data_IF_747553652676
#
_entry.id   IF_747553652676
#
_cell.length_a   1.000
_cell.length_b   1.000
_cell.length_c   1.000
_cell.angle_alpha   90.00
_cell.angle_beta   90.00
_cell.angle_gamma   90.00
#
_symmetry.space_group_name_H-M   'P 1'
#
loop_
_entity.id
_entity.type
_entity.pdbx_description
1 polymer ?
#
# COMPACT_ATOMS: atom_id res chain seq x y z
N UNK A 1 -3.12 -9.32 -21.22
CA UNK A 1 -3.42 -10.28 -20.31
C UNK A 1 -5.43 -9.90 -20.03
N UNK A 2 -6.09 -10.75 -19.93
CA UNK A 2 -6.95 -10.99 -18.94
C UNK A 2 -7.20 -11.17 -17.72
N UNK A 3 -7.47 -10.43 -17.00
CA UNK A 3 -7.82 -10.72 -15.25
C UNK A 3 -9.01 -10.25 -14.74
N UNK A 4 -9.81 -11.16 -14.38
CA UNK A 4 -11.75 -10.49 -13.77
C UNK A 4 -11.50 -10.73 -11.99
N UNK A 5 -11.45 -9.89 -11.70
CA UNK A 5 -12.12 -9.35 -10.47
C UNK A 5 -12.94 -9.96 -9.89
N UNK A 6 -13.77 -10.61 -9.60
CA UNK A 6 -15.07 -11.63 -8.80
C UNK A 6 -15.15 -11.05 -7.37
N UNK A 7 -16.01 -10.10 -6.80
CA UNK A 7 -16.09 -9.38 -5.86
C UNK A 7 -17.21 -9.66 -5.25
N UNK A 8 -17.12 -10.06 -3.72
CA UNK A 8 -17.54 -10.75 -2.36
C UNK A 8 -17.35 -9.35 -1.55
N UNK A 9 -18.30 -8.69 -2.02
CA UNK A 9 -18.41 -7.51 -0.45
C UNK A 9 -18.57 -8.44 0.84
N UNK A 10 -17.81 -7.51 1.63
CA UNK A 10 -18.16 -8.04 3.15
C UNK A 10 -18.67 -7.10 3.95
N UNK A 11 -20.08 -7.53 4.29
CA UNK A 11 -20.89 -6.16 4.87
C UNK A 11 -20.64 -6.28 6.61
N UNK A 12 -20.55 -7.45 7.13
CA UNK A 12 -20.70 -7.66 7.92
C UNK A 12 -18.89 -9.06 8.55
N UNK A 13 -17.96 -8.21 9.23
CA UNK A 13 -16.87 -9.29 9.78
C UNK A 13 -17.11 -9.62 11.69
N UNK A 14 -17.48 -11.04 11.41
CA UNK A 14 -18.02 -11.53 13.01
C UNK A 14 -16.78 -12.69 13.29
N UNK A 15 -16.59 -12.74 15.01
CA UNK A 15 -16.81 -14.27 15.27
C UNK A 15 -17.50 -15.37 15.20
N UNK A 16 -17.07 -16.55 14.78
CA UNK A 16 -18.51 -17.66 15.00
C UNK A 16 -17.41 -18.81 14.62
N UNK A 17 -18.32 -20.11 14.51
CA UNK A 17 -17.28 -21.31 15.09
C UNK A 17 -17.06 -21.65 13.78
N UNK A 18 -16.86 -21.18 12.30
CA UNK A 18 -16.59 -21.44 11.45
C UNK A 18 -16.06 -20.63 10.50
N UNK A 19 -15.07 -20.61 9.86
CA UNK A 19 -14.59 -19.60 9.18
C UNK A 19 -15.34 -19.38 7.33
N UNK A 20 -16.14 -19.14 7.12
CA UNK A 20 -17.21 -18.99 5.85
C UNK A 20 -17.80 -17.38 5.41
N UNK A 21 -17.64 -17.17 4.41
CA UNK A 21 -18.72 -16.09 3.52
C UNK A 21 -19.84 -16.88 3.29
N UNK A 22 -20.80 -16.17 3.85
CA UNK A 22 -22.36 -16.39 3.41
C UNK A 22 -23.29 -14.73 3.61
N UNK A 23 -23.43 -14.53 2.13
CA UNK A 23 -24.49 -13.37 2.02
C UNK A 23 -23.93 -12.12 2.59
N UNK A 24 -22.60 -11.73 2.32
CA UNK A 24 -21.93 -10.77 2.74
C UNK A 24 -21.43 -10.58 4.55
N UNK A 25 -21.79 -11.78 5.27
CA UNK A 25 -21.43 -12.04 6.29
C UNK A 25 -20.41 -12.72 5.71
N UNK A 26 -18.86 -12.65 6.84
CA UNK A 26 -17.60 -13.18 6.93
C UNK A 26 -17.64 -13.59 8.25
N UNK A 27 -18.08 -14.82 8.63
CA UNK A 27 -17.97 -15.34 10.25
C UNK A 27 -16.22 -16.33 9.73
N UNK A 28 -15.56 -15.87 11.23
CA UNK A 28 -14.59 -16.44 11.54
C UNK A 28 -14.12 -17.17 12.50
N UNK A 29 -13.55 -18.46 12.56
CA UNK A 29 -13.13 -18.84 13.76
C UNK A 29 -11.39 -18.59 14.32
N UNK A 30 -11.93 -18.15 15.55
CA UNK A 30 -10.72 -17.57 16.27
C UNK A 30 -9.65 -18.91 16.43
N UNK A 31 -9.75 -20.12 16.80
CA UNK A 31 -9.50 -20.71 17.32
C UNK A 31 -8.55 -21.60 15.83
N UNK A 32 -9.35 -21.17 14.43
CA UNK A 32 -8.88 -22.17 13.64
C UNK A 32 -7.14 -21.04 12.84
N UNK A 33 -7.92 -20.09 13.07
CA UNK A 33 -7.04 -18.90 12.83
C UNK A 33 -5.40 -18.37 13.60
N UNK A 34 -6.00 -18.81 14.78
CA UNK A 34 -4.88 -18.73 15.94
C UNK A 34 -3.58 -19.97 15.23
N UNK A 35 -4.33 -21.28 15.12
CA UNK A 35 -3.53 -22.47 15.11
C UNK A 35 -3.12 -22.59 13.82
N UNK A 36 -3.27 -21.87 12.69
CA UNK A 36 -2.79 -21.59 11.30
C UNK A 36 -1.36 -20.64 12.06
N UNK A 37 -1.34 -19.54 12.66
CA UNK A 37 -0.22 -18.56 12.96
C UNK A 37 0.74 -19.24 14.08
N UNK A 38 0.10 -20.50 14.77
CA UNK A 38 1.30 -20.87 15.47
C UNK A 38 1.96 -22.36 14.56
N UNK A 39 1.62 -22.33 13.30
CA UNK A 39 2.02 -23.07 12.70
C UNK A 39 3.64 -22.89 12.11
N UNK A 40 3.90 -21.22 12.25
CA UNK A 40 5.18 -20.77 12.44
C UNK A 40 5.69 -20.69 14.17
N UNK A 41 6.87 -21.97 14.56
CA UNK A 41 7.14 -21.37 15.67
C UNK A 41 8.17 -19.96 16.24
N UNK A 42 8.31 -19.63 15.25
CA UNK A 42 8.78 -17.97 15.31
C UNK A 42 7.94 -16.59 16.17
N UNK A 43 6.29 -17.13 15.66
CA UNK A 43 5.52 -16.07 16.67
C UNK A 43 5.33 -16.75 17.64
N UNK A 44 5.74 -16.02 18.66
CA UNK A 44 5.95 -16.82 20.38
C UNK A 44 4.42 -16.84 20.85
N UNK A 45 3.51 -15.50 19.91
CA UNK A 45 2.24 -15.16 20.40
C UNK A 45 1.52 -14.30 19.67
N UNK A 46 0.17 -14.75 19.11
CA UNK A 46 -0.78 -14.32 18.67
C UNK A 46 -1.66 -13.78 19.66
N UNK A 47 -1.97 -12.17 18.98
CA UNK A 47 -3.90 -11.90 19.78
C UNK A 47 -4.46 -11.66 18.00
N UNK A 48 -5.86 -11.89 18.11
CA UNK A 48 -6.38 -11.79 17.08
C UNK A 48 -8.01 -11.09 17.21
N UNK A 49 -8.36 -9.64 16.72
CA UNK A 49 -8.97 -8.72 17.28
C UNK A 49 -9.94 -8.28 15.60
N UNK A 50 -11.13 -8.07 15.71
CA UNK A 50 -12.16 -7.62 14.94
C UNK A 50 -12.47 -6.17 15.09
N UNK A 51 -12.36 -5.02 14.18
CA UNK A 51 -12.73 -4.02 14.49
C UNK A 51 -13.24 -3.57 12.99
N UNK A 52 -14.51 -2.76 13.18
CA UNK A 52 -15.01 -2.16 12.35
C UNK A 52 -14.79 -0.83 11.92
N UNK A 53 -15.44 -0.22 10.94
CA UNK A 53 -15.53 1.11 10.65
C UNK A 53 -16.41 2.18 11.89
N UNK A 54 -16.13 3.16 12.68
CA UNK A 54 -16.90 4.01 13.70
C UNK A 54 -16.36 3.23 15.02
N UNK A 55 -15.61 1.90 15.11
CA UNK A 55 -15.35 1.87 16.68
C UNK A 55 -14.26 2.59 16.94
N UNK A 56 -14.42 3.42 18.27
CA UNK A 56 -13.19 3.86 19.33
C UNK A 56 -12.38 2.97 19.54
N UNK A 57 -11.48 2.47 19.01
CA UNK A 57 -10.84 1.55 18.81
C UNK A 57 -9.17 1.56 17.85
N UNK A 58 -8.20 1.66 18.46
CA UNK A 58 -6.77 1.88 17.69
C UNK A 58 -6.16 0.72 17.86
N UNK A 59 -5.44 0.64 16.36
CA UNK A 59 -4.42 0.19 15.87
C UNK A 59 -3.00 0.51 15.89
N UNK A 60 -2.18 -0.29 16.78
CA UNK A 60 -0.83 0.46 16.71
C UNK A 60 0.19 -0.82 16.28
N UNK A 61 2.03 -0.63 15.74
CA UNK A 61 2.40 -1.41 15.50
C UNK A 61 2.34 -2.40 14.68
N UNK A 62 1.68 -1.65 13.20
CA UNK A 62 0.88 -1.70 11.70
C UNK A 62 2.63 -2.08 10.85
N UNK A 63 2.41 -3.22 10.42
CA UNK A 63 3.50 -3.46 9.49
C UNK A 63 2.94 -3.20 8.12
N UNK A 64 1.63 -4.10 7.91
CA UNK A 64 0.88 -3.96 6.55
C UNK A 64 -0.35 -4.56 6.85
N UNK A 65 -0.98 -4.15 5.81
CA UNK A 65 -2.73 -4.58 5.74
C UNK A 65 -2.74 -4.70 3.98
N UNK A 66 -3.17 -5.96 3.97
CA UNK A 66 -4.03 -6.62 2.65
C UNK A 66 -5.56 -7.37 2.13
N UNK A 67 -5.77 -6.79 1.11
CA UNK A 67 -6.98 -7.40 1.12
C UNK A 67 -7.01 -8.63 0.30
N UNK A 68 -7.86 -9.29 1.20
CA UNK A 68 -8.16 -11.04 1.09
C UNK A 68 -8.53 -10.99 -0.38
N UNK A 69 -7.46 -11.75 -1.26
CA UNK A 69 -7.28 -12.02 -2.60
C UNK A 69 -7.49 -13.75 -2.70
N UNK A 70 -8.06 -14.86 -3.61
CA UNK A 70 -7.51 -16.14 -4.24
C UNK A 70 -7.94 -15.96 -5.63
N UNK A 71 -6.66 -16.78 -6.32
CA UNK A 71 -7.26 -17.20 -7.30
C UNK A 71 -7.98 -18.31 -7.50
N UNK A 72 -9.47 -17.58 -7.87
CA UNK A 72 -10.37 -19.31 -8.27
C UNK A 72 -10.12 -19.90 -9.29
N UNK A 73 -9.80 -19.22 -10.69
CA UNK A 73 -9.15 -20.25 -11.93
C UNK A 73 -8.10 -19.25 -12.51
N UNK A 74 -7.11 -20.22 -13.54
CA UNK A 74 -6.38 -19.60 -13.91
C UNK A 74 -5.11 -19.65 -13.54
N UNK A 75 -3.70 -19.43 -14.32
CA UNK A 75 -2.46 -19.80 -13.80
C UNK A 75 -2.08 -19.14 -12.49
N UNK A 76 -1.30 -19.59 -11.75
CA UNK A 76 -0.67 -19.02 -10.59
C UNK A 76 -1.40 -19.27 -9.29
N UNK A 77 -0.71 -18.13 -8.48
CA UNK A 77 -1.88 -17.84 -7.09
C UNK A 77 -2.04 -16.08 -6.99
N UNK A 78 -2.28 -16.09 -6.32
CA UNK A 78 -2.19 -14.29 -5.47
C UNK A 78 -1.09 -14.31 -4.93
N UNK A 79 0.19 -13.60 -5.05
CA UNK A 79 1.18 -13.09 -3.76
C UNK A 79 2.38 -14.22 -4.79
N UNK A 80 2.62 -14.61 -5.76
CA UNK A 80 3.82 -15.78 -6.44
C UNK A 80 5.12 -15.50 -6.00
N UNK A 81 5.94 -16.15 -5.85
CA UNK A 81 7.31 -16.06 -4.94
C UNK A 81 6.88 -16.11 -3.50
N UNK A 82 5.84 -15.85 -3.06
CA UNK A 82 5.41 -15.78 -1.29
C UNK A 82 4.91 -16.83 -0.91
N UNK A 83 3.69 -16.88 -1.53
CA UNK A 83 2.61 -18.03 -1.29
C UNK A 83 2.63 -19.12 -2.27
N UNK A 84 3.75 -19.29 -3.42
CA UNK A 84 3.31 -20.19 -4.61
C UNK A 84 4.74 -20.02 -5.27
N UNK A 85 4.64 -20.55 -6.25
CA UNK A 85 5.85 -20.18 -7.56
C UNK A 85 5.49 -19.11 -7.58
N UNK A 86 6.84 -18.55 -8.77
CA UNK A 86 6.91 -17.80 -9.38
C UNK A 86 6.13 -17.77 -10.74
N UNK A 87 4.74 -17.35 -10.65
CA UNK A 87 4.55 -17.29 -12.11
C UNK A 87 3.53 -15.97 -12.45
N UNK A 88 3.31 -15.90 -13.63
CA UNK A 88 2.95 -14.15 -13.94
C UNK A 88 1.90 -14.11 -13.59
N UNK A 89 1.63 -12.92 -12.75
CA UNK A 89 0.34 -12.65 -12.34
C UNK A 89 -0.52 -11.73 -13.00
N UNK A 90 -1.82 -11.36 -12.68
CA UNK A 90 -2.66 -10.20 -13.92
C UNK A 90 -3.31 -11.08 -14.92
N UNK A 91 -3.87 -12.84 -14.50
CA UNK A 91 -4.44 -13.48 -15.47
C UNK A 91 -5.58 -14.39 -14.63
N UNK A 92 -6.47 -14.44 -15.62
CA UNK A 92 -7.96 -15.69 -15.22
C UNK A 92 -8.63 -15.01 -14.32
N UNK A 93 -9.11 -15.32 -13.03
CA UNK A 93 -10.10 -15.07 -12.14
C UNK A 93 -9.77 -14.82 -10.52
N UNK A 94 -9.56 -13.98 -9.98
CA UNK A 94 -9.72 -13.82 -8.94
C UNK A 94 -10.42 -13.46 -7.86
N UNK A 95 -10.68 -13.96 -7.38
CA UNK A 95 -12.33 -14.11 -5.81
C UNK A 95 -11.24 -12.84 -4.91
N UNK A 96 -12.02 -11.90 -4.85
CA UNK A 96 -11.38 -10.88 -3.54
C UNK A 96 -12.83 -10.00 -2.62
N UNK A 97 -12.32 -10.49 -1.47
CA UNK A 97 -13.31 -9.59 -0.44
C UNK A 97 -13.37 -8.59 0.01
N UNK A 98 -13.71 -7.55 -0.53
CA UNK A 98 -13.76 -6.15 -0.59
C UNK A 98 -14.61 -5.94 0.47
N UNK A 99 -14.22 -4.54 0.75
CA UNK A 99 -14.89 -3.95 2.24
C UNK A 99 -13.73 -4.32 3.52
N UNK A 100 -12.85 -5.49 3.70
CA UNK A 100 -12.48 -6.38 4.52
C UNK A 100 -10.79 -5.94 4.24
N UNK A 101 -10.09 -5.76 5.53
CA UNK A 101 -8.66 -6.30 5.08
C UNK A 101 -8.58 -7.09 6.64
N UNK A 102 -7.05 -7.40 5.97
CA UNK A 102 -5.98 -8.37 7.56
C UNK A 102 -5.20 -6.99 7.53
N UNK A 103 -5.05 -7.25 8.90
CA UNK A 103 -3.80 -5.88 9.55
C UNK A 103 -2.56 -6.73 10.15
N UNK A 104 -1.53 -6.79 9.92
CA UNK A 104 -0.95 -7.38 10.18
C UNK A 104 0.05 -6.06 11.81
N UNK A 105 0.00 -6.75 12.35
CA UNK A 105 1.00 -5.34 13.62
C UNK A 105 1.65 -6.45 14.41
N UNK A 106 2.80 -6.11 14.65
CA UNK A 106 4.07 -6.73 15.60
C UNK A 106 4.88 -6.07 16.02
N UNK A 107 5.60 -6.40 16.82
CA UNK A 107 7.12 -6.16 17.56
C UNK A 107 8.05 -6.05 17.18
N UNK A 108 8.58 -5.39 16.33
CA UNK A 108 9.89 -5.98 15.76
C UNK A 108 10.41 -4.68 15.40
N UNK A 109 11.69 -4.53 15.95
CA UNK A 109 13.17 -3.58 15.90
C UNK A 109 14.20 -4.01 14.84
N UNK A 110 14.22 -3.48 13.72
CA UNK A 110 15.25 -3.59 12.89
C UNK A 110 16.59 -3.14 13.77
N UNK A 111 17.77 -3.74 13.09
CA UNK A 111 18.98 -3.43 13.35
C UNK A 111 19.36 -1.72 13.22
N UNK A 112 19.09 -0.92 12.38
CA UNK A 112 18.89 0.30 12.38
C UNK A 112 18.48 0.99 13.50
N UNK A 113 19.19 1.99 14.26
CA UNK A 113 18.46 2.82 15.39
C UNK A 113 17.82 4.18 15.17
N UNK A 114 18.48 4.22 14.33
CA UNK A 114 17.99 6.18 13.77
C UNK A 114 18.17 6.50 12.25
N UNK A 115 18.05 7.35 11.80
CA UNK A 115 18.17 7.95 10.42
C UNK A 115 16.76 7.40 10.02
N UNK A 116 16.78 7.64 8.38
CA UNK A 116 16.01 7.33 7.67
C UNK A 116 15.32 5.83 7.19
N UNK A 117 16.39 5.14 7.95
CA UNK A 117 16.26 3.29 8.50
C UNK A 117 15.79 2.71 9.35
N UNK A 118 15.40 3.44 10.34
CA UNK A 118 15.29 3.38 12.12
C UNK A 118 13.18 2.91 11.41
N UNK A 119 13.07 2.13 11.95
CA UNK A 119 11.58 1.38 12.16
C UNK A 119 10.65 2.65 12.67
N UNK A 120 9.82 2.54 12.31
CA UNK A 120 8.40 3.79 12.27
C UNK A 120 6.99 2.82 12.47
N UNK A 121 6.31 3.26 13.42
CA UNK A 121 5.24 2.51 13.72
C UNK A 121 4.25 3.58 13.32
N UNK A 122 3.08 3.10 12.27
CA UNK A 122 2.06 3.88 11.77
C UNK A 122 1.25 3.35 12.81
N UNK A 123 0.15 4.52 13.36
CA UNK A 123 -1.29 3.96 14.15
C UNK A 123 -2.65 4.38 13.01
N UNK A 124 -3.64 3.33 13.18
CA UNK A 124 -5.23 3.40 12.79
C UNK A 124 -5.93 3.78 13.23
N UNK A 125 -6.54 5.13 13.53
CA UNK A 125 -8.10 5.37 14.33
C UNK A 125 -9.50 4.55 13.29
N UNK A 126 -10.00 3.67 13.99
CA UNK A 126 -11.23 3.34 13.11
C UNK A 126 -12.26 4.19 13.67
N UNK A 127 -12.37 5.60 13.98
CA UNK A 127 -12.99 6.46 14.65
C UNK A 127 -12.30 8.12 14.22
N UNK A 128 -13.49 9.10 14.19
CA UNK A 128 -12.87 10.33 14.38
C UNK A 128 -11.89 10.69 12.83
N UNK A 129 -11.30 11.49 13.36
CA UNK A 129 -10.76 12.35 11.96
C UNK A 129 -9.52 11.64 11.63
N UNK A 130 -8.67 10.98 12.52
CA UNK A 130 -7.50 9.51 12.23
C UNK A 130 -8.15 8.59 11.28
N UNK A 131 -9.46 7.87 10.86
CA UNK A 131 -10.27 7.00 10.36
C UNK A 131 -10.25 7.74 8.97
N UNK A 132 -10.68 8.99 8.99
CA UNK A 132 -11.50 10.01 7.62
C UNK A 132 -10.37 10.30 6.42
N UNK A 133 -8.49 10.17 7.01
CA UNK A 133 -7.53 10.22 6.29
C UNK A 133 -7.23 9.13 4.95
N UNK A 134 -7.73 7.77 5.76
CA UNK A 134 -7.35 6.67 5.25
C UNK A 134 -8.45 5.74 4.90
N UNK A 135 -8.25 5.30 3.77
CA UNK A 135 -8.89 4.27 3.02
C UNK A 135 -9.22 3.10 4.30
N UNK A 136 -8.00 2.79 4.84
CA UNK A 136 -8.79 1.53 5.94
C UNK A 136 -9.34 1.63 7.33
N UNK A 137 -9.43 2.64 7.44
CA UNK A 137 -10.89 3.57 8.15
C UNK A 137 -12.48 3.28 7.96
N UNK A 138 -12.11 2.79 6.96
CA UNK A 138 -13.21 2.15 6.43
C UNK A 138 -14.01 1.14 5.82
N UNK A 139 -13.02 0.29 6.28
CA UNK A 139 -12.78 -0.95 6.24
C UNK A 139 -13.18 -2.25 7.07
N UNK A 140 -13.59 -3.29 7.56
CA UNK A 140 -13.71 -4.11 8.50
C UNK A 140 -12.43 -5.33 8.80
N UNK A 141 -11.69 -4.33 9.65
CA UNK A 141 -10.58 -5.00 9.82
C UNK A 141 -10.19 -6.22 10.53
N UNK A 142 -9.43 -7.54 10.35
CA UNK A 142 -8.94 -8.58 11.34
C UNK A 142 -7.48 -8.00 11.58
N UNK A 143 -7.26 -7.78 12.90
CA UNK A 143 -5.90 -7.42 13.09
C UNK A 143 -5.21 -8.86 14.11
N UNK A 144 -4.17 -8.42 13.42
CA UNK A 144 -3.00 -9.59 13.70
C UNK A 144 -1.79 -9.04 14.48
N UNK A 145 -2.54 -9.17 15.90
CA UNK A 145 -1.30 -8.74 16.47
C UNK A 145 -0.14 -9.89 17.50
N UNK A 146 1.35 -9.70 16.76
CA UNK A 146 2.17 -10.87 16.91
C UNK A 146 3.37 -10.31 17.65
N UNK A 147 3.39 -11.29 18.48
CA UNK A 147 4.86 -11.36 19.07
C UNK A 147 5.83 -12.40 18.90
N UNK A 148 7.10 -11.87 18.32
CA UNK A 148 7.93 -12.82 17.59
C UNK A 148 9.22 -13.34 18.65
N UNK A 149 9.31 -14.51 18.40
CA UNK A 149 10.31 -14.65 19.35
C UNK A 149 11.68 -14.01 19.59
N UNK A 150 12.05 -14.06 21.05
CA UNK A 150 13.69 -13.06 21.27
C UNK A 150 14.76 -13.26 20.10
N UNK A 151 15.49 -12.73 19.79
CA UNK A 151 16.12 -12.43 18.78
C UNK A 151 16.42 -13.16 17.78
N UNK A 152 15.45 -13.45 16.77
CA UNK A 152 14.66 -13.47 15.68
C UNK A 152 15.68 -12.69 14.63
N UNK A 153 16.38 -13.21 13.39
CA UNK A 153 16.48 -12.69 12.37
C UNK A 153 15.61 -11.31 11.83
N UNK A 154 16.44 -10.35 11.07
CA UNK A 154 15.70 -9.63 10.21
C UNK A 154 15.01 -10.29 9.14
N UNK A 155 15.11 -11.20 8.53
CA UNK A 155 15.07 -12.42 7.23
C UNK A 155 14.11 -13.22 8.06
N UNK A 156 14.03 -13.86 8.81
CA UNK A 156 13.29 -14.66 9.77
C UNK A 156 11.89 -13.67 10.41
N UNK A 157 12.02 -12.35 10.29
CA UNK A 157 11.01 -11.74 11.11
C UNK A 157 10.61 -11.10 9.69
N UNK A 158 10.64 -10.61 8.76
CA UNK A 158 10.50 -10.41 7.35
C UNK A 158 9.60 -11.43 6.79
N UNK A 159 9.70 -12.92 7.17
CA UNK A 159 8.84 -13.79 6.12
C UNK A 159 7.88 -14.25 7.59
N UNK A 160 8.06 -14.21 8.61
CA UNK A 160 6.97 -14.27 9.79
C UNK A 160 5.74 -13.69 9.55
N UNK A 161 6.01 -12.35 9.44
CA UNK A 161 5.40 -11.33 9.75
C UNK A 161 4.34 -11.37 8.28
N UNK A 162 5.32 -11.47 7.05
CA UNK A 162 4.40 -11.82 6.03
C UNK A 162 3.67 -12.59 5.67
N UNK A 163 4.08 -14.32 5.83
CA UNK A 163 3.27 -15.32 5.44
C UNK A 163 2.36 -15.04 6.90
N UNK A 164 2.16 -14.98 8.16
CA UNK A 164 1.27 -14.76 9.28
C UNK A 164 -0.21 -14.05 8.14
N UNK A 165 0.21 -12.85 7.70
CA UNK A 165 -0.70 -12.02 6.53
C UNK A 165 -1.13 -12.59 5.48
N UNK A 166 -0.43 -12.80 5.13
CA UNK A 166 -1.10 -13.10 3.58
C UNK A 166 -1.61 -14.73 3.59
N UNK A 167 -1.12 -15.99 4.11
CA UNK A 167 -1.44 -17.01 4.92
C UNK A 167 -3.29 -16.40 5.19
N UNK A 168 -3.14 -15.93 6.43
CA UNK A 168 -4.92 -15.72 6.92
C UNK A 168 -6.00 -14.78 5.67
N UNK A 169 -4.87 -14.11 4.88
CA UNK A 169 -5.76 -13.41 3.82
C UNK A 169 -6.17 -14.39 2.65
N UNK A 170 -5.03 -15.17 2.09
CA UNK A 170 -5.65 -16.30 1.82
C UNK A 170 -6.82 -17.54 2.05
N UNK A 171 -6.60 -17.72 3.62
CA UNK A 171 -7.39 -18.18 4.04
C UNK A 171 -9.27 -17.81 4.04
N UNK A 172 -8.67 -17.25 4.64
CA UNK A 172 -10.44 -15.70 4.28
C UNK A 172 -10.99 -15.97 2.90
N UNK A 173 -10.30 -16.12 1.46
CA UNK A 173 -10.93 -15.40 0.61
C UNK A 173 -10.80 -17.11 0.01
N UNK A 174 -10.65 -17.98 0.46
CA UNK A 174 -11.05 -19.36 0.38
C UNK A 174 -12.24 -19.73 0.45
N UNK A 175 -12.65 -18.93 1.10
CA UNK A 175 -14.44 -19.50 1.59
C UNK A 175 -15.34 -18.62 0.67
N UNK A 176 -14.63 -18.28 -0.85
CA UNK A 176 -15.55 -17.36 -1.27
C UNK A 176 -15.99 -18.90 -2.91
N UNK A 177 -13.95 -19.53 -2.67
CA UNK A 177 -14.49 -20.87 -3.81
C UNK A 177 -15.71 -21.43 -3.93
N UNK A 178 -15.97 -21.40 -5.54
CA UNK A 178 -17.34 -22.55 -5.37
C UNK A 178 -18.51 -21.57 -5.79
N UNK A 179 -18.46 -20.44 -5.00
CA UNK A 179 -19.90 -19.46 -4.75
C UNK A 179 -19.74 -18.37 -6.22
N UNK A 180 -20.99 -17.67 -6.23
CA UNK A 180 -20.94 -16.66 -7.50
C UNK A 180 -21.25 -15.35 -6.79
N UNK A 181 -20.16 -14.54 -7.43
CA UNK A 181 -19.66 -13.44 -6.87
C UNK A 181 -20.72 -12.38 -7.02
N UNK A 182 -21.29 -11.29 -6.25
CA UNK A 182 -22.04 -9.93 -6.74
C UNK A 182 -21.69 -9.32 -7.67
N UNK A 183 -20.70 -8.96 -8.31
CA UNK A 183 -19.99 -8.59 -9.60
C UNK A 183 -18.85 -8.90 -10.08
N UNK A 184 -18.51 -9.04 -10.67
CA UNK A 184 -17.47 -8.99 -11.57
C UNK A 184 -16.54 -7.73 -12.31
N UNK A 185 -15.54 -7.25 -11.70
CA UNK A 185 -14.13 -6.25 -12.92
C UNK A 185 -13.56 -7.07 -13.79
N UNK A 186 -13.76 -6.78 -14.68
CA UNK A 186 -12.45 -7.09 -15.86
C UNK A 186 -11.81 -5.88 -16.68
N UNK A 187 -10.57 -6.37 -16.84
CA UNK A 187 -9.24 -5.50 -16.56
C UNK A 187 -8.84 -6.22 -17.86
N UNK A 188 -8.63 -5.59 -18.86
CA UNK A 188 -7.95 -6.26 -19.70
C UNK A 188 -7.29 -5.11 -20.93
N UNK A 189 -6.28 -4.74 -20.95
CA UNK A 189 -5.76 -3.86 -22.30
C UNK A 189 -6.07 -4.51 -23.44
N UNK A 190 -7.33 -4.34 -24.20
CA UNK A 190 -7.50 -4.34 -25.48
C UNK A 190 -7.43 -3.43 -26.22
N UNK A 191 -7.23 -3.95 -27.87
CA UNK A 191 -6.97 -2.77 -28.88
C UNK A 191 -7.80 -1.70 -29.27
N UNK A 192 -7.45 -0.86 -29.06
CA UNK A 192 -8.41 0.84 -28.89
C UNK A 192 -8.28 1.13 -30.03
N UNK A 193 -9.51 2.13 -30.82
CA UNK A 193 -8.94 2.85 -32.24
C UNK A 193 -7.51 3.44 -32.08
N UNK A 194 -6.78 3.67 -33.25
CA UNK A 194 -5.73 4.27 -33.19
C UNK A 194 -5.90 6.13 -32.49
N UNK A 195 -7.00 6.46 -33.25
CA UNK A 195 -6.91 8.21 -32.69
C UNK A 195 -7.30 8.38 -31.10
N UNK A 196 -7.25 7.40 -30.40
CA UNK A 196 -6.86 7.88 -28.57
C UNK A 196 -5.54 8.05 -28.33
N UNK A 197 -5.37 9.44 -27.64
CA UNK A 197 -4.51 9.66 -26.79
C UNK A 197 -3.60 8.47 -26.31
N UNK A 198 -2.39 7.89 -26.62
CA UNK A 198 -1.44 6.86 -25.72
C UNK A 198 -1.11 6.97 -24.58
N UNK A 199 -1.47 6.88 -23.66
CA UNK A 199 -0.93 6.96 -22.25
C UNK A 199 -0.41 5.65 -21.57
N UNK A 200 0.76 6.24 -21.06
CA UNK A 200 1.41 5.69 -19.84
C UNK A 200 1.64 5.76 -18.20
N UNK A 201 1.00 4.97 -17.95
CA UNK A 201 1.65 5.33 -16.43
C UNK A 201 3.06 5.19 -15.67
N UNK A 202 3.26 6.33 -14.92
CA UNK A 202 5.16 6.22 -14.27
C UNK A 202 4.65 6.45 -13.14
N UNK A 203 5.01 5.37 -11.91
CA UNK A 203 5.27 5.18 -11.03
C UNK A 203 6.34 4.98 -10.18
N UNK A 204 6.39 5.94 -9.22
CA UNK A 204 7.99 6.83 -9.23
C UNK A 204 8.03 6.07 -7.32
N UNK A 205 8.54 4.99 -7.42
CA UNK A 205 8.97 4.10 -6.20
C UNK A 205 10.03 4.58 -5.19
N UNK A 206 10.14 4.58 -3.67
CA UNK A 206 11.27 3.84 -3.08
C UNK A 206 11.70 3.18 -2.79
N UNK A 207 12.96 2.83 -2.89
CA UNK A 207 13.32 1.28 -2.26
C UNK A 207 14.81 1.92 -1.07
N UNK A 208 14.52 1.98 0.35
CA UNK A 208 15.52 1.96 1.03
C UNK A 208 16.66 1.58 1.18
N UNK A 209 17.73 1.11 2.36
CA UNK A 209 18.91 0.52 2.42
C UNK A 209 18.71 -1.38 2.86
N UNK A 210 17.18 -1.03 3.01
CA UNK A 210 16.14 -2.42 3.20
C UNK A 210 15.16 -2.21 2.27
N UNK A 211 14.69 -2.81 1.34
CA UNK A 211 13.81 -3.00 0.58
C UNK A 211 12.53 -2.70 0.70
N UNK A 212 11.88 -1.35 0.49
CA UNK A 212 10.13 -1.19 0.95
C UNK A 212 9.46 -1.73 0.93
N UNK A 213 9.62 -2.47 -0.64
CA UNK A 213 8.78 -3.44 -1.97
C UNK A 213 9.43 -4.47 -2.78
N UNK A 214 8.42 -5.22 -2.77
CA UNK A 214 8.92 -6.91 -3.24
C UNK A 214 8.41 -6.75 -4.90
N UNK A 215 8.75 -7.28 -5.82
CA UNK A 215 8.02 -8.00 -6.71
C UNK A 215 8.19 -9.32 -7.40
N UNK A 216 7.13 -10.15 -7.44
CA UNK A 216 7.12 -11.55 -7.12
C UNK A 216 7.98 -11.90 -6.12
N UNK A 217 7.80 -11.43 -4.88
CA UNK A 217 8.48 -11.77 -3.91
C UNK A 217 10.20 -11.45 -4.10
N UNK A 218 10.34 -10.74 -4.84
CA UNK A 218 11.77 -10.50 -5.02
C UNK A 218 12.08 -9.04 -4.47
N UNK A 219 12.41 -9.24 -3.43
CA UNK A 219 13.06 -7.58 -2.90
C UNK A 219 13.99 -6.71 -4.08
N UNK A 220 13.02 -5.06 -4.25
CA UNK A 220 13.50 -4.40 -4.98
C UNK A 220 15.05 -3.27 -4.55
N UNK A 221 16.00 -3.56 -4.66
CA UNK A 221 16.61 -2.86 -4.21
C UNK A 221 17.43 -1.73 -5.58
N UNK A 222 18.50 -2.34 -6.34
CA UNK A 222 18.87 -1.74 -7.77
C UNK A 222 18.95 -2.18 -8.74
N UNK A 223 17.65 -1.50 -9.17
CA UNK A 223 16.58 -1.24 -10.60
C UNK A 223 16.71 -0.15 -11.77
N UNK A 224 17.10 -1.10 -12.75
CA UNK A 224 16.38 0.22 -13.41
C UNK A 224 14.66 0.40 -13.62
N UNK A 225 13.83 1.05 -14.33
CA UNK A 225 12.52 1.14 -14.52
C UNK A 225 12.01 -0.07 -15.44
N UNK A 226 11.28 -0.96 -14.40
CA UNK A 226 10.84 -1.84 -15.07
C UNK A 226 9.17 -1.70 -15.45
N UNK A 227 8.64 -2.17 -17.03
CA UNK A 227 7.54 -2.29 -17.47
C UNK A 227 6.76 -3.34 -17.07
N UNK A 228 5.73 -2.88 -16.10
CA UNK A 228 4.81 -3.98 -15.97
C UNK A 228 3.11 -4.03 -16.69
N UNK A 229 2.82 -4.74 -16.60
CA UNK A 229 1.43 -5.02 -17.12
C UNK A 229 0.66 -4.40 -15.96
N UNK A 230 -0.43 -3.24 -15.63
CA UNK A 230 -1.60 -3.07 -15.03
C UNK A 230 -2.29 -4.00 -13.82
N UNK A 231 -2.66 -5.22 -14.66
CA UNK A 231 -3.22 -6.35 -13.60
C UNK A 231 -1.99 -6.86 -12.90
N UNK A 232 -1.04 -7.12 -13.06
CA UNK A 232 -0.14 -7.51 -11.82
C UNK A 232 0.02 -6.77 -10.55
N UNK A 233 -0.42 -5.53 -10.53
CA UNK A 233 -0.75 -4.75 -9.53
C UNK A 233 -1.99 -5.29 -8.10
N UNK A 234 -2.85 -5.99 -9.28
CA UNK A 234 -4.40 -6.13 -8.80
C UNK A 234 -4.24 -7.62 -8.41
N UNK A 235 -3.31 -8.47 -8.52
CA UNK A 235 -3.35 -9.97 -8.51
C UNK A 235 -1.73 -10.63 -7.54
N UNK A 236 -1.53 -9.72 -7.12
CA UNK A 236 -0.40 -9.74 -5.78
C UNK A 236 1.10 -9.20 -6.35
N UNK A 237 1.35 -8.90 -7.55
CA UNK A 237 3.13 -9.00 -7.83
C UNK A 237 3.28 -8.31 -6.93
N UNK A 238 2.75 -7.48 -6.32
CA UNK A 238 3.83 -6.14 -5.37
C UNK A 238 3.60 -6.34 -3.97
N UNK A 239 4.43 -6.47 -3.14
CA UNK A 239 4.42 -6.78 -1.57
C UNK A 239 5.38 -5.62 -1.08
N UNK A 240 5.14 -5.29 0.11
CA UNK A 240 5.88 -4.40 1.26
C UNK A 240 6.72 -5.08 2.16
N UNK A 241 7.80 -4.22 2.24
CA UNK A 241 8.65 -5.38 3.69
C UNK A 241 7.90 -5.13 5.08
N UNK A 242 7.66 -5.61 5.70
CA UNK A 242 7.10 -5.15 7.06
C UNK A 242 7.88 -5.38 8.01
N UNK A 243 8.87 -5.24 7.61
CA UNK A 243 9.99 -5.22 8.83
C UNK A 243 10.38 -3.80 9.48
N UNK A 244 9.73 -3.23 8.16
CA UNK A 244 10.24 -1.15 8.76
C UNK A 244 9.05 -0.54 9.55
N UNK A 245 7.32 -1.59 9.06
CA UNK A 245 6.12 -0.42 9.10
C UNK A 245 6.10 0.49 9.03
N UNK A 246 6.71 1.22 7.94
CA UNK A 246 7.21 2.75 7.78
C UNK A 246 5.52 3.39 7.66
N UNK A 247 5.21 4.66 8.25
CA UNK A 247 3.95 5.18 8.39
C UNK A 247 3.79 5.55 6.98
N UNK A 248 4.67 6.12 6.45
CA UNK A 248 4.50 7.03 5.08
C UNK A 248 4.80 6.38 3.59
N UNK A 249 4.65 4.76 3.88
CA UNK A 249 4.50 4.30 2.97
C UNK A 249 3.21 3.52 2.58
N UNK A 250 2.32 3.21 1.07
CA UNK A 250 1.51 2.58 0.84
C UNK A 250 1.52 0.95 1.55
N UNK A 251 0.45 0.37 2.04
CA UNK A 251 0.25 -1.12 2.68
C UNK A 251 -0.53 -1.93 1.36
N UNK A 252 0.06 -3.08 0.90
CA UNK A 252 -0.59 -4.02 0.20
C UNK A 252 -2.09 -3.55 -0.02
N UNK A 253 -2.95 -3.69 0.38
CA UNK A 253 -3.96 -3.69 -0.05
C UNK A 253 -4.45 -2.48 -0.66
N UNK A 254 -3.82 -1.16 -0.43
CA UNK A 254 -3.60 0.14 -1.40
C UNK A 254 -3.21 -0.42 -3.20
N UNK A 255 -2.14 -1.68 -3.13
CA UNK A 255 -1.51 -1.46 -4.48
C UNK A 255 -2.54 -2.03 -5.32
N UNK A 256 -3.46 -3.54 -4.71
CA UNK A 256 -4.25 -4.15 -4.42
C UNK A 256 -5.39 -3.63 -4.90
N UNK A 257 -5.95 -1.76 -4.42
CA UNK A 257 -6.84 -1.21 -4.69
C UNK A 257 -6.00 0.24 -5.46
N UNK A 258 -5.57 0.56 -6.22
CA UNK A 258 -4.43 1.34 -6.94
C UNK A 258 -5.40 2.11 -7.66
N UNK A 259 -5.97 3.25 -7.31
CA UNK A 259 -7.01 4.35 -7.92
C UNK A 259 -6.80 4.24 -9.34
N UNK A 260 -5.42 5.20 -9.65
CA UNK A 260 -4.87 6.17 -10.79
C UNK A 260 -5.28 4.27 -11.95
N UNK A 261 -4.73 3.27 -11.89
CA UNK A 261 -5.10 2.23 -12.12
C UNK A 261 -6.44 1.68 -13.17
N UNK A 262 -6.92 1.67 -11.74
CA UNK A 262 -8.61 1.58 -11.96
C UNK A 262 -9.54 2.55 -12.93
N UNK A 263 -9.12 3.99 -12.71
CA UNK A 263 -8.98 5.01 -13.46
C UNK A 263 -8.94 4.97 -15.34
N UNK A 264 -7.29 4.71 -15.11
CA UNK A 264 -6.67 4.22 -16.39
C UNK A 264 -6.87 2.98 -17.25
N UNK A 265 -7.74 2.40 -16.89
CA UNK A 265 -8.68 1.18 -17.47
C UNK A 265 -10.03 1.75 -17.66
N UNK A 266 -10.85 2.25 -16.74
CA UNK A 266 -12.39 3.11 -16.70
C UNK A 266 -12.30 3.87 -18.38
N UNK A 267 -11.15 4.48 -18.43
CA UNK A 267 -10.92 5.43 -20.05
C UNK A 267 -10.31 4.72 -21.11
N UNK A 268 -9.39 3.78 -21.10
CA UNK A 268 -8.96 2.62 -21.92
C UNK A 268 -10.12 2.69 -22.86
N UNK A 269 -9.90 2.89 -23.83
CA UNK A 269 -10.90 2.72 -25.17
C UNK A 269 -12.09 4.08 -25.54
N UNK A 270 -12.20 4.88 -24.58
CA UNK A 270 -13.00 5.59 -24.41
C UNK A 270 -12.71 6.88 -24.53
N UNK A 271 -11.15 7.40 -23.55
CA UNK A 271 -10.99 8.80 -23.72
C UNK A 271 -9.11 8.74 -23.65
N UNK A 272 -8.47 7.46 -23.75
CA UNK A 272 -7.16 6.89 -23.95
C UNK A 272 -7.15 5.66 -24.09
N UNK A 273 -6.08 5.58 -24.93
CA UNK A 273 -4.96 4.18 -24.59
C UNK A 273 -4.38 3.55 -23.97
N UNK A 274 -4.58 2.89 -22.87
CA UNK A 274 -3.64 2.76 -21.82
C UNK A 274 -2.36 2.03 -22.02
N UNK A 275 -1.37 2.14 -21.92
CA UNK A 275 -0.12 1.86 -23.13
C UNK A 275 0.52 0.49 -21.68
N UNK A 276 0.51 0.65 -20.09
CA UNK A 276 0.83 -0.27 -19.43
C UNK A 276 1.54 1.06 -17.83
N UNK A 277 2.09 0.35 -17.04
CA UNK A 277 2.56 0.82 -16.21
C UNK A 277 4.33 0.61 -15.98
N UNK A 278 4.95 1.65 -15.89
CA UNK A 278 6.72 1.94 -16.02
C UNK A 278 6.74 2.02 -14.33
N UNK A 279 7.36 0.94 -13.93
CA UNK A 279 7.81 1.00 -12.40
C UNK A 279 9.59 1.87 -12.60
N UNK A 280 9.01 3.10 -12.00
CA UNK A 280 10.32 3.68 -11.99
C UNK A 280 11.25 3.66 -10.07
N UNK A 281 11.97 3.30 -9.95
CA UNK A 281 12.77 3.64 -9.04
C UNK A 281 13.66 4.94 -8.45
N UNK A 282 12.92 5.44 -7.31
CA UNK A 282 13.22 6.93 -7.36
C UNK A 282 14.59 6.79 -6.19
N UNK A 283 14.72 6.27 -6.30
CA UNK A 283 16.32 6.14 -4.77
C UNK A 283 17.08 6.15 -5.25
N UNK A 284 17.92 6.19 -6.32
CA UNK A 284 19.61 6.61 -6.87
C UNK A 284 20.31 7.70 -6.12
N UNK A 285 21.12 7.43 -5.73
CA UNK A 285 21.79 8.04 -4.49
C UNK A 285 23.16 9.29 -5.07
N UNK A 286 23.11 8.87 -6.67
CA UNK A 286 24.05 10.17 -7.32
C UNK A 286 23.25 10.77 -8.09
N UNK A 287 23.53 11.80 -8.61
CA UNK A 287 22.81 12.82 -9.95
C UNK A 287 22.32 12.04 -11.15
N UNK A 288 23.97 11.48 -11.43
CA UNK A 288 23.90 10.68 -13.07
C UNK A 288 22.91 9.71 -12.31
N UNK A 289 22.72 8.76 -11.26
CA UNK A 289 21.83 7.65 -11.29
C UNK A 289 20.11 8.39 -11.55
N UNK A 290 20.09 9.18 -11.08
CA UNK A 290 18.59 10.04 -11.39
C UNK A 290 18.47 10.16 -12.65
N UNK A 291 19.60 11.00 -13.06
CA UNK A 291 19.66 11.38 -14.25
C UNK A 291 19.28 9.80 -15.55
N UNK A 292 20.03 9.03 -15.13
CA UNK A 292 19.98 7.55 -16.02
C UNK A 292 18.59 6.64 -15.75
N UNK A 293 17.87 6.82 -14.62
CA UNK A 293 16.50 6.41 -14.38
C UNK A 293 15.68 7.36 -15.02
N UNK A 294 15.15 8.61 -15.06
CA UNK A 294 14.41 9.37 -15.85
C UNK A 294 14.93 9.44 -17.33
N UNK A 295 15.86 9.23 -17.99
CA UNK A 295 15.98 9.00 -19.35
C UNK A 295 15.53 7.00 -20.13
N UNK A 296 15.85 6.34 -18.62
CA UNK A 296 15.25 4.95 -19.21
C UNK A 296 13.68 4.91 -19.26
N UNK A 297 12.94 5.96 -18.03
CA UNK A 297 11.48 6.17 -18.34
C UNK A 297 11.39 6.49 -19.57
N UNK A 298 11.36 7.81 -19.67
CA UNK A 298 11.05 8.44 -21.11
C UNK A 298 11.58 7.68 -22.41
N UNK A 299 12.47 6.78 -22.27
CA UNK A 299 13.06 6.42 -23.66
C UNK A 299 12.39 5.31 -23.25
N UNK A 300 11.56 4.30 -22.41
CA UNK A 300 10.70 3.40 -22.64
C UNK A 300 9.53 3.56 -23.23
N UNK A 301 8.73 4.66 -21.72
CA UNK A 301 7.92 5.59 -23.02
C UNK A 301 7.42 5.56 -24.07
N UNK A 302 8.42 6.04 -24.81
CA UNK A 302 8.89 6.36 -26.27
C UNK A 302 8.61 5.41 -26.99
N UNK A 303 9.09 4.39 -26.62
CA UNK A 303 9.28 2.85 -27.38
C UNK A 303 8.09 2.47 -27.09
N UNK A 304 7.35 2.46 -26.51
CA UNK A 304 5.91 2.32 -25.98
C UNK A 304 4.90 3.06 -27.20
N UNK A 305 5.47 4.11 -27.75
CA UNK A 305 4.37 5.19 -28.40
C UNK A 305 3.93 6.43 -27.85
N UNK A 306 4.22 6.40 -26.55
CA UNK A 306 3.20 7.52 -25.65
C UNK A 306 3.33 8.47 -25.89
N UNK A 307 2.28 9.51 -25.89
CA UNK A 307 2.07 10.63 -26.36
C UNK A 307 1.72 11.29 -25.02
N UNK A 308 1.24 10.92 -23.75
CA UNK A 308 1.18 11.10 -22.48
C UNK A 308 1.48 10.40 -21.21
N UNK A 309 1.76 10.81 -20.04
CA UNK A 309 2.56 10.06 -19.24
C UNK A 309 1.76 10.67 -18.24
N UNK A 310 1.01 10.00 -16.96
CA UNK A 310 0.90 10.21 -15.69
C UNK A 310 1.66 10.10 -14.57
N UNK A 311 1.83 10.79 -13.89
CA UNK A 311 3.12 10.16 -12.90
C UNK A 311 2.96 10.53 -11.38
N UNK A 312 2.87 9.82 -10.49
CA UNK A 312 2.96 9.38 -9.14
C UNK A 312 4.75 9.08 -8.64
N UNK A 313 4.14 9.36 -7.22
CA UNK A 313 4.99 9.03 -6.69
C UNK A 313 4.65 8.08 -5.14
N UNK A 314 5.41 7.19 -4.33
CA UNK A 314 5.18 6.72 -2.77
C UNK A 314 6.13 7.29 -1.93
N UNK A 315 6.53 8.47 -1.51
CA UNK A 315 7.76 8.45 -0.72
C UNK A 315 7.34 10.32 -0.32
N UNK A 316 7.76 10.76 0.40
CA UNK A 316 8.02 11.84 1.71
C UNK A 316 8.99 12.64 1.54
N UNK A 317 10.27 11.69 1.06
CA UNK A 317 11.68 12.82 1.01
C UNK A 317 12.03 13.52 -0.27
N UNK A 318 12.14 14.74 -0.32
CA UNK A 318 12.79 15.64 -1.02
C UNK A 318 13.54 15.10 -2.39
N UNK A 319 14.60 14.50 -1.32
CA UNK A 319 15.54 13.87 -2.23
C UNK A 319 15.18 13.76 -3.52
N UNK A 320 14.37 12.55 -3.35
CA UNK A 320 13.36 11.46 -4.10
C UNK A 320 12.32 12.00 -4.97
N UNK A 321 12.18 13.59 -4.84
CA UNK A 321 11.29 14.37 -5.93
C UNK A 321 12.37 14.57 -7.01
N UNK A 322 13.14 14.95 -6.77
CA UNK A 322 14.26 15.22 -8.16
C UNK A 322 14.30 14.05 -8.80
N UNK A 323 14.20 12.80 -8.56
CA UNK A 323 13.84 12.05 -9.29
C UNK A 323 13.05 11.63 -10.64
N UNK A 324 11.78 12.50 -9.72
CA UNK A 324 9.99 12.43 -10.44
C UNK A 324 10.32 13.74 -11.62
N UNK A 325 10.76 15.08 -10.84
CA UNK A 325 10.85 16.35 -11.76
C UNK A 325 11.74 15.59 -13.24
N UNK A 326 12.76 15.07 -12.45
CA UNK A 326 13.66 14.56 -13.71
C UNK A 326 12.94 13.66 -14.62
N UNK A 327 12.45 12.76 -14.35
CA UNK A 327 11.12 11.85 -15.11
C UNK A 327 10.25 12.99 -16.31
N UNK A 328 10.15 13.73 -15.17
CA UNK A 328 9.03 14.65 -15.91
C UNK A 328 9.58 15.34 -17.08
N UNK A 329 10.55 16.18 -16.39
CA UNK A 329 11.52 16.91 -17.88
C UNK A 329 11.96 15.92 -18.99
N UNK A 330 12.47 14.60 -18.73
CA UNK A 330 12.77 13.95 -19.59
C UNK A 330 11.91 13.10 -20.53
N UNK A 331 10.81 13.12 -20.32
CA UNK A 331 8.92 13.02 -21.12
C UNK A 331 8.55 14.22 -21.72
N UNK A 332 9.27 14.90 -21.06
CA UNK A 332 8.57 16.33 -22.05
C UNK A 332 9.33 16.67 -23.08
N UNK A 333 10.94 16.73 -22.78
CA UNK A 333 12.01 16.76 -23.97
C UNK A 333 11.84 15.95 -25.40
N UNK A 334 11.06 14.30 -25.04
CA UNK A 334 10.62 13.48 -26.10
C UNK A 334 9.64 13.49 -26.72
N UNK A 335 8.62 14.91 -26.48
CA UNK A 335 7.29 15.13 -26.82
C UNK A 335 6.32 14.31 -25.92
N UNK A 336 6.27 13.84 -25.07
CA UNK A 336 5.36 12.59 -24.15
C UNK A 336 4.93 14.20 -23.18
N UNK A 337 3.58 14.19 -23.60
CA UNK A 337 3.01 15.20 -22.26
C UNK A 337 3.06 14.78 -20.78
N UNK A 338 3.13 15.26 -19.70
CA UNK A 338 3.31 14.78 -18.55
C UNK A 338 2.02 15.60 -17.50
N UNK A 339 1.45 15.02 -16.45
CA UNK A 339 0.79 15.28 -15.54
C UNK A 339 1.06 14.46 -14.22
N UNK A 340 2.07 15.32 -13.30
CA UNK A 340 2.00 14.95 -12.09
C UNK A 340 1.31 14.74 -10.77
N UNK A 341 0.51 14.15 -10.21
CA UNK A 341 0.08 13.85 -9.27
C UNK A 341 0.44 13.54 -8.00
N UNK A 342 0.58 14.40 -7.00
CA UNK A 342 1.47 14.45 -5.90
C UNK A 342 0.56 15.09 -4.53
N UNK A 343 0.98 14.38 -3.62
CA UNK A 343 0.46 15.38 -2.48
C UNK A 343 1.91 16.49 -2.16
N UNK A 344 1.39 17.81 -1.22
CA UNK A 344 2.33 19.03 -1.30
C UNK A 344 3.07 18.76 -0.26
N UNK A 345 4.10 19.67 0.27
CA UNK A 345 5.50 19.75 1.46
C UNK A 345 5.15 21.44 2.36
N UNK A 346 3.40 21.43 2.08
CA UNK A 346 2.89 22.93 2.52
C UNK A 346 2.98 23.67 4.12
N UNK A 347 3.79 22.85 4.26
CA UNK A 347 4.16 22.78 6.14
C UNK A 347 2.52 22.49 6.79
N UNK A 348 2.91 22.83 7.98
CA UNK A 348 1.59 22.52 9.31
C UNK A 348 0.36 23.28 8.66
N UNK A 349 1.03 24.98 8.61
CA UNK A 349 0.34 26.27 8.10
C UNK A 349 -0.39 26.23 7.20
N UNK A 350 0.62 25.76 6.02
CA UNK A 350 -0.32 25.60 4.46
C UNK A 350 0.81 26.78 3.70
N UNK A 351 2.13 27.37 4.66
CA UNK A 351 2.81 28.55 4.17
C UNK A 351 4.04 28.23 3.48
N UNK A 352 4.40 27.10 3.74
CA UNK A 352 5.66 26.32 2.85
C UNK A 352 5.81 26.19 1.58
N UNK A 353 7.03 26.03 0.99
CA UNK A 353 7.34 26.19 -0.83
C UNK A 353 6.65 24.21 -0.80
N UNK A 354 5.51 24.31 -1.92
CA UNK A 354 4.95 23.10 -2.03
C UNK A 354 5.92 21.81 -2.44
N UNK A 355 6.88 22.30 -3.02
CA UNK A 355 7.89 21.69 -3.43
C UNK A 355 8.99 22.00 -3.57
N UNK A 356 9.88 20.74 -3.39
CA UNK A 356 11.72 21.31 -2.60
C UNK A 356 12.14 21.32 -3.90
N UNK A 357 12.08 20.83 -5.36
CA UNK A 357 12.69 20.86 -6.43
C UNK A 357 11.51 21.26 -7.77
N UNK A 358 11.84 21.75 -9.17
CA UNK A 358 10.87 21.94 -10.04
C UNK A 358 11.59 22.42 -11.15
N UNK A 359 11.21 21.73 -12.43
CA UNK A 359 11.86 22.13 -13.80
C UNK A 359 10.68 22.62 -14.47
N UNK A 360 11.38 23.42 -15.33
CA UNK A 360 10.28 24.34 -16.11
C UNK A 360 9.16 23.48 -17.16
N UNK A 361 9.53 22.14 -17.59
CA UNK A 361 8.71 21.53 -18.22
C UNK A 361 7.63 20.73 -17.06
N UNK A 362 7.58 21.25 -15.88
CA UNK A 362 6.79 20.47 -14.86
C UNK A 362 5.20 21.71 -15.04
N UNK A 363 4.37 21.41 -16.36
CA UNK A 363 3.62 22.54 -16.40
C UNK A 363 2.11 22.09 -15.93
N UNK A 364 1.62 20.72 -15.60
CA UNK A 364 0.42 20.01 -15.34
C UNK A 364 0.64 19.20 -13.97
N UNK A 365 0.51 19.85 -13.04
CA UNK A 365 0.67 19.34 -11.22
C UNK A 365 -0.79 19.22 -11.16
N UNK A 366 -1.16 18.21 -10.54
CA UNK A 366 -2.75 17.94 -9.38
C UNK A 366 -2.31 17.64 -7.97
N UNK A 367 -2.38 18.42 -7.22
CA UNK A 367 -2.12 18.53 -5.59
C UNK A 367 -3.26 17.20 -5.31
N UNK A 368 -2.76 16.51 -4.15
CA UNK A 368 -3.66 15.62 -3.55
C UNK A 368 -3.95 15.98 -2.15
N UNK A 369 -3.62 17.37 -2.02
CA UNK A 369 -3.39 18.08 -0.97
C UNK A 369 -1.88 18.26 -0.04
N UNK A 370 -1.96 18.09 1.40
CA UNK A 370 -1.46 18.05 2.25
C UNK A 370 -0.89 16.90 2.71
N UNK A 371 0.24 16.65 3.72
CA UNK A 371 0.17 15.05 4.52
C UNK A 371 0.77 15.74 5.49
N UNK A 372 1.31 17.45 5.93
CA UNK A 372 1.96 17.40 7.34
C UNK A 372 1.10 18.43 7.77
N UNK A 373 -0.51 18.54 8.28
CA UNK A 373 -1.32 18.80 8.52
C UNK A 373 -1.29 17.78 9.84
N UNK A 374 -1.24 18.78 11.10
CA UNK A 374 -1.73 18.10 12.47
C UNK A 374 -3.36 17.84 12.42
N UNK A 375 -2.86 15.91 13.34
CA UNK A 375 -4.00 15.87 14.06
C UNK A 375 -3.89 15.64 15.08
N UNK A 376 -4.93 16.08 15.80
CA UNK A 376 -5.66 15.32 17.15
C UNK A 376 -6.42 14.53 17.30
N UNK A 377 -6.08 13.27 17.98
CA UNK A 377 -6.76 12.10 18.23
C UNK A 377 -7.12 11.62 19.62
N UNK A 378 -7.85 11.28 19.43
CA UNK A 378 -8.83 11.42 20.94
C UNK A 378 -8.29 10.15 21.70
N UNK A 379 -8.76 9.67 22.70
CA UNK A 379 -8.46 8.44 23.47
C UNK A 379 -9.65 7.57 22.77
N UNK A 380 -8.63 6.17 22.54
CA UNK A 380 -9.63 5.06 22.24
C UNK A 380 -10.21 4.16 23.44
N UNK A 381 -11.33 4.08 23.47
CA UNK A 381 -11.64 2.28 23.96
C UNK A 381 -11.33 1.39 24.30
N UNK A 382 -10.11 0.87 22.95
CA UNK A 382 -10.20 -0.47 23.11
C UNK A 382 -8.95 0.18 22.00
N UNK A 383 -7.66 -0.79 22.24
CA UNK A 383 -5.89 -0.53 22.15
C UNK A 383 -5.93 -1.95 21.37
N UNK A 384 -5.24 -1.87 20.12
CA UNK A 384 -5.09 -3.15 19.46
C UNK A 384 -3.31 -3.29 19.11
N UNK A 385 -2.60 -3.86 19.55
CA UNK A 385 -1.38 -4.15 18.86
C UNK A 385 -0.38 -5.05 19.98
N UNK A 386 0.93 -5.21 19.36
CA UNK A 386 1.68 -6.27 20.05
C UNK A 386 2.32 -5.59 21.60
N UNK A 387 2.18 -6.56 22.16
CA UNK A 387 2.67 -6.38 23.84
C UNK A 387 4.02 -5.91 23.88
N UNK A 388 4.22 -5.09 25.09
CA UNK A 388 5.56 -4.82 25.44
C UNK A 388 5.32 -4.90 27.07
N UNK A 389 6.16 -5.71 27.99
CA UNK A 389 5.87 -6.22 29.13
C UNK A 389 4.56 -5.62 29.33
N UNK A 390 3.60 -6.34 29.00
CA UNK A 390 1.80 -6.45 29.25
C UNK A 390 1.51 -5.08 28.74
N UNK A 391 2.17 -4.10 28.67
CA UNK A 391 0.99 -2.58 27.56
C UNK A 391 1.46 -2.52 26.03
N UNK A 392 0.54 -1.81 25.43
CA UNK A 392 0.82 -1.71 24.32
C UNK A 392 0.93 -0.30 24.21
N UNK A 393 2.30 0.06 23.83
CA UNK A 393 3.03 1.30 23.01
C UNK A 393 2.71 1.82 22.13
N UNK A 394 2.67 2.66 21.80
CA UNK A 394 3.04 3.73 20.39
C UNK A 394 4.35 4.85 20.80
N UNK A 395 5.08 4.53 19.42
CA UNK A 395 6.23 5.75 19.09
C UNK A 395 5.27 6.41 18.27
N UNK A 396 4.48 7.66 18.82
CA UNK A 396 3.71 8.59 18.00
C UNK A 396 4.95 9.24 16.61
N UNK A 397 6.60 9.36 17.26
CA UNK A 397 7.23 9.80 16.40
C UNK A 397 8.79 9.89 16.84
N UNK A 398 9.22 8.83 15.90
CA UNK A 398 10.75 8.61 15.94
C UNK A 398 11.93 9.54 15.68
N UNK A 399 11.02 10.29 14.87
CA UNK A 399 12.56 11.78 14.34
C UNK A 399 12.44 12.60 15.55
N UNK A 400 11.86 12.55 16.70
CA UNK A 400 12.20 13.83 17.77
C UNK A 400 12.67 12.99 19.11
N UNK A 401 13.01 11.46 18.75
CA UNK A 401 13.64 10.79 19.89
C UNK A 401 12.12 11.01 21.16
N UNK A 402 11.32 11.00 21.12
CA UNK A 402 10.21 10.32 21.93
C UNK A 402 10.24 9.08 22.32
N UNK A 403 10.25 9.09 23.73
CA UNK A 403 9.95 7.87 24.80
C UNK A 403 8.20 7.05 23.84
N UNK A 404 8.46 5.72 24.09
CA UNK A 404 7.19 5.21 23.71
C UNK A 404 6.50 5.42 24.65
N UNK A 405 4.96 5.87 24.40
CA UNK A 405 3.60 5.92 25.13
C UNK A 405 2.72 5.01 25.24
N UNK A 406 2.11 4.77 26.23
CA UNK A 406 0.69 4.25 26.70
C UNK A 406 -0.10 4.63 24.97
N UNK A 407 -0.76 3.26 24.43
CA UNK A 407 -1.47 4.04 23.18
C UNK A 407 -3.01 4.64 23.63
N UNK A 408 -3.47 3.75 24.84
CA UNK A 408 -5.10 4.31 25.33
C UNK A 408 -4.79 5.70 25.85
N UNK A 409 -3.99 6.78 25.38
CA UNK A 409 -3.97 8.18 25.64
C UNK A 409 -4.61 8.77 24.26
N UNK A 410 -4.55 10.32 24.63
CA UNK A 410 -5.09 11.34 23.24
C UNK A 410 -3.81 11.53 23.00
N UNK A 411 -3.53 11.61 21.20
CA UNK A 411 -2.13 11.91 20.51
C UNK A 411 -2.32 13.51 19.64
N UNK A 412 -1.29 13.86 19.40
CA UNK A 412 -1.68 14.72 18.35
C UNK A 412 -0.01 13.86 17.55
N UNK A 413 -0.30 14.03 16.23
CA UNK A 413 0.20 13.04 15.09
C UNK A 413 0.66 14.49 14.68
N UNK A 414 1.78 15.00 14.00
CA UNK A 414 3.30 15.96 13.06
C UNK A 414 1.94 16.13 11.90
N UNK A 415 1.84 14.74 11.43
CA UNK A 415 1.46 14.57 9.75
C UNK A 415 0.48 13.25 10.09
N UNK A 416 0.06 13.30 8.90
CA UNK A 416 -0.84 12.29 8.20
C UNK A 416 -0.02 10.77 7.68
N UNK A 417 1.16 11.09 7.70
CA UNK A 417 2.00 10.30 7.25
C UNK A 417 2.53 9.72 8.32
N UNK A 418 1.67 10.22 9.45
CA UNK A 418 1.87 9.07 10.76
C UNK A 418 0.41 7.73 10.94
N UNK A 419 -0.42 8.00 10.20
CA UNK A 419 -1.82 7.23 9.97
C UNK A 419 -1.15 6.74 9.16
N UNK A 420 -1.74 4.71 9.45
CA UNK A 420 -1.45 4.07 8.31
C UNK A 420 -2.35 3.98 7.49
N UNK A 421 -1.84 4.92 5.76
CA UNK A 421 -2.39 4.76 4.39
C UNK A 421 -2.80 6.25 4.72
N UNK A 422 -2.58 6.99 5.45
CA UNK A 422 -2.97 8.75 5.25
C UNK A 422 -2.38 9.49 4.50
N UNK A 423 -1.67 8.77 3.99
CA UNK A 423 -0.85 9.79 2.88
C UNK A 423 -1.54 9.97 1.46
N UNK A 424 -2.03 10.63 1.11
CA UNK A 424 -2.81 10.20 -0.53
C UNK A 424 -1.93 10.18 -1.10
N UNK A 425 -1.51 9.40 -2.03
CA UNK A 425 -0.52 9.70 -3.01
C UNK A 425 -1.30 9.25 -4.32
N UNK A 426 -2.50 9.26 -4.38
CA UNK A 426 -3.22 8.71 -5.53
C UNK A 426 -4.51 9.80 -5.93
N UNK A 427 -4.66 10.56 -5.26
CA UNK A 427 -6.36 11.27 -4.86
C UNK A 427 -7.26 10.08 -4.64
N UNK A 428 -7.21 9.63 -3.00
CA UNK A 428 -8.41 8.38 -3.17
C UNK A 428 -8.84 9.21 -2.21
N UNK A 429 -8.23 10.23 -1.07
CA UNK A 429 -8.93 10.82 0.12
C UNK A 429 -9.99 11.43 -0.11
N UNK A 430 -11.34 11.47 1.14
CA UNK A 430 -12.44 12.24 0.91
C UNK A 430 -11.98 13.67 0.86
N UNK A 431 -11.22 13.72 1.51
CA UNK A 431 -11.13 15.35 1.96
C UNK A 431 -10.45 15.75 0.05
N UNK A 432 -11.26 17.05 -0.06
CA UNK A 432 -10.96 17.97 -1.09
C UNK A 432 -10.39 19.33 -0.31
N UNK A 433 -9.62 19.94 -1.40
CA UNK A 433 -9.02 20.92 -1.46
C UNK A 433 -9.76 22.38 -0.41
N UNK A 434 -11.04 22.09 -0.32
CA UNK A 434 -11.72 22.95 0.27
C UNK A 434 -12.19 22.46 1.72
N UNK A 435 -11.90 21.28 2.21
CA UNK A 435 -11.76 20.47 3.44
C UNK A 435 -10.14 21.23 4.83
N UNK A 436 -9.40 21.84 3.61
CA UNK A 436 -7.88 22.32 4.20
C UNK A 436 -8.19 23.88 4.54
#
# INVERSE_FOLDING_TARGET
MKLELAIFPVNKLIWGDRTQYQEGVLSLNKGELLSLLREDSRIESAELEIVNPGDRARIVGIRDAVEPRIKASGPGCVFPGILGPIELAGQGVTNRLTQTAVIVAANFKTSAKAGTAAPSSSILDMWGAGAAVTPLGSTRNLVLALNLVEGISETDAQTSIQMAELRVADRLARTTLGQMPAQVEVFELRPTPPSLPRVVYILGMMTGNLPDISIYGMPVSETLPTLLHPNELFDGAITVDPRKGRHNHPRVWEWQNHPVVKELYRQHGKALHFLGVIFHRISANTHMGKEMGALSVAKMAKLLGAQGAVITRVNVSGNRFIDIMLAVQACEKVGIKTVLLTPEYGGKTGDELPFLFTVPEACSIVSTGSFERKLELDAPDLVIGPRQNGEVLMDPNPVQGRTAQPANVPVAVDGWDHIAGGVDWWGRGRLQAQDF
#
